data_IF_853934629301
#
_entry.id   IF_853934629301
#
_cell.length_a   1.000
_cell.length_b   1.000
_cell.length_c   1.000
_cell.angle_alpha   90.00
_cell.angle_beta   90.00
_cell.angle_gamma   90.00
#
_symmetry.space_group_name_H-M   'P 1'
#
loop_
_entity.id
_entity.type
_entity.pdbx_description
1 polymer ?
#
# COMPACT_ATOMS: atom_id res chain seq x y z
N UNK A 1 2.86 8.84 -7.93
CA UNK A 1 3.75 7.16 -8.14
C UNK A 1 4.95 7.27 -7.26
N UNK A 2 4.33 6.43 -6.29
CA UNK A 2 5.15 6.22 -5.02
C UNK A 2 6.35 5.60 -5.45
N UNK A 3 7.65 6.30 -5.69
CA UNK A 3 9.13 5.43 -6.03
C UNK A 3 9.44 4.81 -4.79
N UNK A 4 9.31 2.97 -5.02
CA UNK A 4 9.24 1.90 -3.72
C UNK A 4 10.43 1.68 -4.11
N UNK A 5 11.14 1.63 -5.21
CA UNK A 5 12.59 1.15 -5.75
C UNK A 5 13.81 2.01 -4.47
N UNK A 6 13.66 3.12 -4.54
CA UNK A 6 14.30 3.90 -3.48
C UNK A 6 14.50 3.56 -2.09
N UNK A 7 13.58 3.06 -1.20
CA UNK A 7 13.20 2.63 -0.26
C UNK A 7 13.64 1.29 0.08
N UNK A 8 14.29 1.31 1.11
CA UNK A 8 14.93 0.26 1.99
C UNK A 8 13.89 -1.01 2.11
N UNK A 9 14.26 -2.62 2.20
CA UNK A 9 13.55 -2.99 2.52
C UNK A 9 12.68 -3.02 3.54
N UNK A 10 13.41 -2.11 4.88
CA UNK A 10 12.78 -2.01 6.31
C UNK A 10 11.29 -1.09 6.20
N UNK A 11 12.03 -0.22 5.57
CA UNK A 11 10.66 0.87 4.77
C UNK A 11 9.88 0.73 3.90
N UNK A 12 9.88 -0.55 3.12
CA UNK A 12 8.93 -0.99 2.62
C UNK A 12 8.21 -1.70 3.00
N UNK A 13 8.19 -2.59 4.37
CA UNK A 13 7.51 -3.50 5.37
C UNK A 13 6.89 -2.27 6.01
N UNK A 14 7.78 -1.14 6.95
CA UNK A 14 6.60 -0.35 7.42
C UNK A 14 5.50 0.13 6.84
N UNK A 15 6.05 0.78 5.44
CA UNK A 15 5.21 1.42 4.35
C UNK A 15 4.10 0.74 4.05
N UNK A 16 4.06 -0.53 4.03
CA UNK A 16 3.10 -1.58 3.58
C UNK A 16 2.69 -1.93 4.50
N UNK A 17 2.67 -2.36 6.06
CA UNK A 17 1.99 -2.03 7.18
C UNK A 17 1.36 -0.70 7.33
N UNK A 18 1.43 0.12 6.89
CA UNK A 18 0.96 1.76 7.39
C UNK A 18 -0.71 1.97 5.95
N UNK A 19 0.11 1.58 5.32
CA UNK A 19 -0.82 1.49 3.98
C UNK A 19 -1.73 0.55 4.15
N UNK A 20 -1.62 -0.64 4.98
CA UNK A 20 -2.87 -1.64 4.95
C UNK A 20 -3.80 -1.43 6.45
N UNK A 21 -3.28 -0.18 7.29
CA UNK A 21 -4.20 0.20 8.29
C UNK A 21 -5.28 1.58 7.36
N UNK A 22 -4.32 2.35 6.50
CA UNK A 22 -5.34 3.19 5.65
C UNK A 22 -6.31 2.87 5.01
N UNK A 23 -6.15 1.29 4.05
CA UNK A 23 -6.95 0.56 3.70
C UNK A 23 -8.27 0.29 4.49
N UNK A 24 -7.73 0.03 5.44
CA UNK A 24 -8.88 -0.68 6.89
C UNK A 24 -9.70 0.42 7.68
N UNK A 25 -8.43 1.47 7.71
CA UNK A 25 -9.70 2.80 8.13
C UNK A 25 -10.39 3.22 6.90
N UNK A 26 -10.12 3.12 5.94
CA UNK A 26 -11.31 3.48 4.88
C UNK A 26 -12.22 2.38 4.49
N UNK A 27 -12.28 1.62 4.28
CA UNK A 27 -13.17 0.45 4.64
C UNK A 27 -14.02 0.73 5.65
N UNK A 28 -14.04 1.54 6.87
CA UNK A 28 -14.78 1.71 8.20
C UNK A 28 -14.80 2.81 7.91
N UNK A 29 -14.79 4.26 8.00
CA UNK A 29 -14.78 5.46 7.49
C UNK A 29 -16.01 5.36 6.31
N UNK A 30 -15.69 4.80 5.19
CA UNK A 30 -17.08 4.52 4.06
C UNK A 30 -18.02 3.81 4.62
N UNK A 31 -18.35 3.14 5.53
CA UNK A 31 -19.54 3.01 6.10
C UNK A 31 -20.07 3.52 6.55
N UNK A 32 -21.13 4.29 6.50
CA UNK A 32 -21.68 5.35 6.64
C UNK A 32 -21.97 6.70 5.67
N UNK A 33 -21.42 7.60 4.91
CA UNK A 33 -21.00 8.41 4.73
C UNK A 33 -21.08 8.99 3.15
N UNK A 34 -21.92 9.41 2.27
CA UNK A 34 -22.27 9.80 0.87
C UNK A 34 -21.16 10.02 0.13
N UNK A 35 -19.93 10.73 1.09
CA UNK A 35 -19.02 11.54 0.01
C UNK A 35 -18.09 10.30 -0.71
N UNK A 36 -18.22 9.49 -1.67
CA UNK A 36 -17.24 8.33 -1.51
C UNK A 36 -16.08 8.68 -2.28
N UNK A 37 -14.99 9.36 -1.82
CA UNK A 37 -13.22 9.20 -2.27
C UNK A 37 -12.99 7.89 -2.31
N UNK A 38 -13.77 6.94 -3.67
CA UNK A 38 -13.29 5.64 -4.23
C UNK A 38 -11.89 5.74 -4.89
N UNK A 39 -11.33 7.29 -5.10
CA UNK A 39 -10.57 6.70 -5.44
C UNK A 39 -9.17 7.04 -4.53
N UNK A 40 -9.49 7.23 -3.37
CA UNK A 40 -8.66 7.02 -2.73
C UNK A 40 -8.41 5.21 -2.10
N UNK A 41 -8.89 4.69 -2.00
CA UNK A 41 -9.19 3.25 -1.60
C UNK A 41 -8.34 2.30 -3.00
N UNK A 42 -8.71 2.76 -4.19
CA UNK A 42 -8.36 2.15 -5.26
C UNK A 42 -6.68 2.77 -5.08
N UNK A 43 -5.95 3.98 -5.02
CA UNK A 43 -4.52 4.04 -4.73
C UNK A 43 -4.03 3.74 -3.59
N UNK A 44 -4.62 3.45 -2.47
CA UNK A 44 -3.97 2.59 -1.54
C UNK A 44 -4.28 1.00 -1.55
N UNK A 45 -4.84 0.62 -2.40
CA UNK A 45 -4.67 -0.98 -3.21
C UNK A 45 -3.61 -0.93 -3.99
N UNK A 46 -3.14 -0.35 -5.11
CA UNK A 46 -2.46 0.15 -5.97
C UNK A 46 -0.79 0.44 -5.53
N UNK A 47 -0.58 0.86 -4.35
CA UNK A 47 0.38 1.19 -3.29
C UNK A 47 0.72 0.19 -2.79
N UNK A 48 -0.12 -0.53 -1.99
CA UNK A 48 0.00 -1.48 -2.25
C UNK A 48 1.10 -3.11 -2.37
N UNK A 49 0.29 -2.98 -3.87
CA UNK A 49 0.43 -3.98 -4.60
C UNK A 49 1.49 -3.43 -4.78
N UNK A 50 2.47 -2.50 -5.71
CA UNK A 50 3.95 -2.07 -5.73
C UNK A 50 4.84 -2.15 -4.94
N UNK A 51 4.22 -2.04 -3.97
CA UNK A 51 5.38 -2.78 -2.60
C UNK A 51 5.23 -4.14 -2.33
N UNK A 52 4.54 -5.09 -2.80
CA UNK A 52 4.62 -6.48 -2.36
C UNK A 52 5.73 -6.51 -3.88
N UNK A 53 5.32 -5.82 -4.69
CA UNK A 53 5.72 -6.65 -6.74
C UNK A 53 7.17 -6.40 -5.92
N UNK A 54 7.66 -5.13 -5.77
CA UNK A 54 9.28 -4.90 -4.91
C UNK A 54 9.74 -5.88 -4.15
N UNK A 55 9.30 -6.27 -3.01
CA UNK A 55 9.83 -7.17 -2.30
C UNK A 55 9.73 -8.35 -2.54
N UNK A 56 8.40 -8.93 -3.70
CA UNK A 56 9.29 -10.07 -4.27
C UNK A 56 9.87 -10.18 -5.16
N UNK A 57 10.72 -9.01 -5.81
CA UNK A 57 11.14 -9.07 -6.89
C UNK A 57 12.77 -9.11 -6.08
N UNK A 58 13.09 -8.50 -4.87
CA UNK A 58 14.24 -8.50 -3.91
C UNK A 58 14.33 -9.72 -3.43
N UNK A 59 13.55 -10.61 -3.36
CA UNK A 59 13.16 -11.53 -2.44
C UNK A 59 13.89 -13.02 -3.36
N UNK A 60 13.11 -12.39 -4.76
CA UNK A 60 14.07 -13.33 -5.88
C UNK A 60 15.46 -13.28 -6.46
N UNK A 61 15.89 -12.30 -6.32
CA UNK A 61 17.01 -11.83 -6.47
C UNK A 61 17.98 -12.27 -5.54
N UNK A 62 17.37 -12.22 -4.10
CA UNK A 62 18.46 -12.62 -2.71
C UNK A 62 18.02 -14.29 -2.83
N UNK A 63 17.57 -14.93 -3.70
CA UNK A 63 17.46 -16.57 -3.74
C UNK A 63 18.18 -17.21 -4.92
#
# INVERSE_FOLDING_TARGET
MTDVTKKSVKDLEKLLKDKREDLRNFRFANAGSHTRNVREGRNTRREIAQILTELNARKRVAS
#
